data_IF_320420357822
#
_entry.id   IF_320420357822
#
_cell.length_a   1.000
_cell.length_b   1.000
_cell.length_c   1.000
_cell.angle_alpha   90.00
_cell.angle_beta   90.00
_cell.angle_gamma   90.00
#
_symmetry.space_group_name_H-M   'P 1'
#
loop_
_entity.id
_entity.type
_entity.pdbx_description
1 polymer ?
#
# COMPACT_ATOMS: atom_id res chain seq x y z
N UNK A 1 -2.00 17.99 -10.75
CA UNK A 1 -0.70 18.18 -10.60
C UNK A 1 0.09 17.04 -10.24
N UNK A 2 1.03 16.52 -10.79
CA UNK A 2 2.07 15.20 -10.48
C UNK A 2 2.13 14.84 -9.51
N UNK A 3 2.19 13.56 -8.97
CA UNK A 3 3.04 12.77 -7.49
C UNK A 3 4.06 13.11 -7.27
N UNK A 4 4.81 13.64 -6.28
CA UNK A 4 6.06 13.98 -5.97
C UNK A 4 7.01 12.94 -6.22
N UNK A 5 8.37 13.75 -7.00
CA UNK A 5 9.57 12.93 -8.08
C UNK A 5 10.28 11.92 -6.91
N UNK A 6 10.03 12.35 -5.37
CA UNK A 6 11.49 11.44 -4.65
C UNK A 6 10.60 11.73 -3.13
N UNK A 7 9.89 10.53 -2.19
CA UNK A 7 9.59 10.02 -1.19
C UNK A 7 10.82 9.93 -0.07
N UNK A 8 10.46 10.52 1.40
CA UNK A 8 11.58 10.35 2.57
C UNK A 8 10.30 10.16 3.23
N UNK A 9 11.07 9.63 4.61
CA UNK A 9 10.62 8.95 6.09
C UNK A 9 11.07 9.67 6.93
N UNK A 10 10.65 10.54 7.80
CA UNK A 10 11.10 10.47 9.25
C UNK A 10 10.49 9.56 10.47
N UNK A 11 10.98 9.20 11.09
CA UNK A 11 10.67 8.51 11.69
C UNK A 11 10.04 9.51 13.23
N UNK A 12 8.79 8.77 13.93
CA UNK A 12 8.15 8.88 14.81
C UNK A 12 7.94 7.44 15.94
N UNK A 13 7.60 7.78 16.90
CA UNK A 13 7.49 6.56 17.63
C UNK A 13 5.61 6.33 17.45
N UNK A 14 5.52 4.43 17.77
CA UNK A 14 4.49 4.03 17.43
C UNK A 14 3.24 4.81 18.23
N UNK A 15 3.82 5.25 19.43
CA UNK A 15 2.77 5.57 20.59
C UNK A 15 2.72 7.39 20.58
N UNK A 16 3.28 8.16 19.51
CA UNK A 16 3.42 9.80 19.30
C UNK A 16 1.81 10.06 19.45
N UNK A 17 1.43 11.07 20.16
CA UNK A 17 0.31 11.71 19.66
C UNK A 17 0.16 12.25 18.24
N UNK A 18 -0.82 11.97 17.55
CA UNK A 18 -1.19 12.59 16.40
C UNK A 18 -1.41 14.10 15.75
N UNK A 19 -0.65 14.64 16.78
CA UNK A 19 -0.61 16.16 16.29
C UNK A 19 -0.09 16.47 15.32
N UNK A 20 -0.87 17.78 14.70
CA UNK A 20 -0.14 17.63 13.54
C UNK A 20 1.24 18.41 13.20
N UNK A 21 1.96 18.11 12.45
CA UNK A 21 3.35 18.64 12.46
C UNK A 21 3.15 20.08 12.02
N UNK A 22 4.41 20.98 12.70
CA UNK A 22 4.16 22.26 11.88
C UNK A 22 4.22 22.26 10.25
N UNK A 23 3.91 23.15 9.85
CA UNK A 23 4.07 23.57 8.03
C UNK A 23 4.95 23.99 8.32
N UNK A 24 5.93 25.05 9.02
CA UNK A 24 7.18 24.98 8.30
C UNK A 24 8.06 23.87 9.67
N UNK A 25 8.61 22.73 8.72
CA UNK A 25 9.19 21.49 9.17
C UNK A 25 10.70 21.85 8.94
N UNK A 26 11.17 21.13 10.40
CA UNK A 26 12.84 21.35 10.30
C UNK A 26 12.96 20.06 9.58
N UNK A 27 14.17 19.76 8.67
CA UNK A 27 14.27 18.15 8.87
C UNK A 27 15.17 17.81 9.75
N UNK A 28 15.15 16.93 9.94
CA UNK A 28 15.91 15.94 10.35
C UNK A 28 17.48 15.41 10.13
N UNK A 29 18.57 16.17 10.92
CA UNK A 29 19.98 15.92 10.40
C UNK A 29 20.62 14.81 9.66
N UNK A 30 19.98 13.62 9.65
CA UNK A 30 20.04 12.83 8.45
C UNK A 30 19.69 12.47 7.29
N UNK A 31 18.58 13.72 6.73
CA UNK A 31 18.10 13.90 5.83
C UNK A 31 18.55 15.30 5.16
N UNK A 32 18.71 16.00 6.00
CA UNK A 32 19.20 17.96 5.91
C UNK A 32 20.66 17.78 5.39
N UNK A 33 22.13 16.51 6.04
CA UNK A 33 23.03 16.66 5.49
C UNK A 33 23.53 15.77 4.14
N UNK A 34 22.44 15.29 3.82
CA UNK A 34 22.25 14.91 2.31
C UNK A 34 23.02 15.57 1.28
N UNK A 35 23.77 15.01 0.30
CA UNK A 35 24.13 15.83 -0.77
C UNK A 35 22.87 16.00 -1.56
N UNK A 36 21.51 15.27 -1.52
CA UNK A 36 20.44 15.89 -2.08
C UNK A 36 19.26 15.79 -0.97
N UNK A 37 19.05 16.86 -0.72
CA UNK A 37 18.17 16.60 0.79
C UNK A 37 16.44 17.52 0.01
N UNK A 38 15.50 16.91 1.11
CA UNK A 38 14.09 17.28 0.80
C UNK A 38 13.87 18.91 0.15
N UNK A 39 13.50 18.72 -1.11
CA UNK A 39 13.31 20.30 -1.69
C UNK A 39 11.75 20.29 -2.49
N UNK A 40 11.25 21.68 -3.03
CA UNK A 40 9.58 21.47 -3.24
C UNK A 40 9.86 20.52 -4.75
N UNK A 41 8.29 19.79 -4.30
CA UNK A 41 7.88 18.52 -4.89
C UNK A 41 8.25 17.17 -4.52
N UNK A 42 8.66 17.54 -3.48
CA UNK A 42 9.11 16.10 -3.09
C UNK A 42 8.14 15.65 -1.72
N UNK A 43 8.01 14.45 -1.65
CA UNK A 43 7.04 13.80 -0.40
C UNK A 43 7.66 13.84 0.84
N UNK A 44 6.97 14.11 1.97
CA UNK A 44 7.77 13.35 2.92
C UNK A 44 6.67 12.68 3.95
N UNK A 45 6.69 11.38 4.03
CA UNK A 45 6.38 10.53 5.49
C UNK A 45 6.85 10.51 6.61
N UNK A 46 5.91 10.70 7.73
CA UNK A 46 6.16 10.94 9.24
C UNK A 46 5.62 9.65 9.46
N UNK A 47 6.69 8.21 9.84
CA UNK A 47 6.29 7.11 9.85
C UNK A 47 6.85 6.53 11.13
N UNK A 48 5.92 5.79 11.87
CA UNK A 48 6.36 4.65 12.77
C UNK A 48 6.90 3.18 11.98
N UNK A 49 7.45 2.71 12.96
CA UNK A 49 8.09 1.02 12.57
C UNK A 49 7.47 -0.17 13.36
N UNK A 50 6.84 -0.50 13.26
CA UNK A 50 6.41 -1.89 13.98
C UNK A 50 7.52 -2.83 13.79
N UNK A 51 7.78 -3.14 14.91
CA UNK A 51 9.18 -4.47 14.34
C UNK A 51 8.82 -5.57 15.01
N UNK A 52 7.58 -6.21 15.61
CA UNK A 52 6.75 -7.13 15.91
C UNK A 52 5.97 -7.54 14.39
N UNK A 53 5.25 -6.62 13.82
CA UNK A 53 4.34 -6.53 12.52
C UNK A 53 5.16 -6.30 11.03
N UNK A 54 6.55 -5.94 11.55
CA UNK A 54 7.45 -5.44 10.36
C UNK A 54 6.82 -5.03 9.24
N UNK A 55 6.14 -3.67 9.83
CA UNK A 55 5.32 -2.65 9.27
C UNK A 55 5.72 -1.08 9.58
N UNK A 56 5.74 -0.30 8.64
CA UNK A 56 5.95 0.84 9.01
C UNK A 56 4.66 1.90 8.65
N UNK A 57 3.80 2.33 9.61
CA UNK A 57 2.79 3.03 9.64
C UNK A 57 3.10 4.76 9.59
N UNK A 58 2.39 5.23 8.64
CA UNK A 58 2.67 6.64 7.83
C UNK A 58 1.24 7.20 8.94
N UNK A 59 1.72 8.06 9.72
CA UNK A 59 0.76 8.76 10.64
C UNK A 59 0.40 10.20 9.83
N UNK A 60 1.26 10.87 9.11
CA UNK A 60 1.43 11.78 8.23
C UNK A 60 2.13 11.99 7.05
N UNK A 61 1.41 12.34 5.99
CA UNK A 61 2.13 12.43 4.37
C UNK A 61 2.27 14.42 4.33
N UNK A 62 3.01 14.64 3.90
CA UNK A 62 3.22 15.88 3.62
C UNK A 62 4.23 16.01 1.94
N UNK A 63 3.72 16.64 1.51
CA UNK A 63 4.33 17.51 0.16
C UNK A 63 5.36 18.76 0.31
N UNK A 64 5.96 18.76 0.43
CA UNK A 64 7.42 20.74 0.26
C UNK A 64 7.09 21.41 -0.52
N UNK A 65 6.19 22.52 -0.32
CA UNK A 65 6.15 23.36 -1.42
C UNK A 65 7.19 24.19 -1.24
N UNK A 66 8.28 25.09 -0.49
CA UNK A 66 9.28 25.54 -0.34
C UNK A 66 10.01 25.45 0.70
N UNK A 67 10.98 26.39 1.13
CA UNK A 67 11.75 26.65 2.15
C UNK A 67 13.09 26.68 1.76
N UNK A 68 14.57 26.96 2.68
CA UNK A 68 15.64 26.87 2.37
C UNK A 68 16.43 26.58 3.64
N UNK A 69 17.81 26.11 3.62
CA UNK A 69 18.14 25.35 4.42
C UNK A 69 18.24 24.25 4.84
N UNK A 70 17.87 24.06 6.45
CA UNK A 70 17.17 22.88 7.20
C UNK A 70 15.60 23.23 7.10
N UNK A 71 14.90 23.97 6.92
CA UNK A 71 13.43 24.17 7.25
C UNK A 71 13.05 23.92 5.87
N UNK A 72 11.95 23.35 6.15
CA UNK A 72 10.72 23.46 4.72
C UNK A 72 9.59 23.27 4.96
N UNK A 73 9.16 24.22 4.06
CA UNK A 73 7.31 24.42 3.79
C UNK A 73 6.73 22.92 3.20
N UNK A 74 5.47 22.61 4.22
CA UNK A 74 5.36 21.36 4.20
C UNK A 74 3.61 21.62 3.97
N UNK A 75 3.01 20.90 3.70
CA UNK A 75 1.60 20.80 3.35
C UNK A 75 1.48 19.05 3.71
N UNK A 76 0.69 18.99 5.06
CA UNK A 76 0.68 17.85 5.51
C UNK A 76 -0.90 17.53 5.74
N UNK A 77 -0.79 16.00 5.28
CA UNK A 77 -1.95 15.18 5.37
C UNK A 77 -2.43 13.86 6.41
N UNK A 78 -3.54 13.76 7.33
CA UNK A 78 -3.17 12.84 8.40
C UNK A 78 -2.84 11.47 7.01
N UNK A 79 -2.47 9.94 8.06
CA UNK A 79 -2.52 9.44 7.37
C UNK A 79 -2.61 7.66 8.13
N UNK A 80 -3.09 6.63 7.72
CA UNK A 80 -2.90 5.46 8.81
C UNK A 80 -2.60 4.16 7.57
N UNK A 81 -2.14 4.47 6.90
CA UNK A 81 -1.15 3.64 5.47
C UNK A 81 -0.13 3.01 5.94
N UNK A 82 -0.35 2.09 5.74
CA UNK A 82 0.82 0.57 6.23
C UNK A 82 1.71 0.32 4.85
N UNK A 83 2.92 0.37 5.21
CA UNK A 83 4.43 -0.36 4.66
C UNK A 83 4.71 -1.35 5.08
N UNK A 84 4.22 -2.20 4.48
CA UNK A 84 5.12 -4.01 4.76
C UNK A 84 6.51 -3.65 4.73
N UNK A 85 7.82 -4.17 5.07
CA UNK A 85 9.01 -4.34 5.11
C UNK A 85 9.59 -5.51 4.60
N UNK A 86 9.67 -6.11 3.53
CA UNK A 86 9.85 -7.80 3.37
C UNK A 86 10.97 -7.86 3.37
N UNK A 87 12.10 -7.00 3.03
CA UNK A 87 13.83 -7.40 3.14
C UNK A 87 14.27 -6.80 4.44
N UNK A 88 15.54 -8.19 4.83
CA UNK A 88 16.21 -7.45 6.17
C UNK A 88 16.99 -5.97 5.68
N UNK A 89 17.63 -6.00 4.57
CA UNK A 89 17.92 -4.70 4.54
C UNK A 89 16.53 -3.09 4.80
N UNK A 90 15.60 -3.65 4.46
CA UNK A 90 14.61 -2.46 4.22
C UNK A 90 14.50 -2.43 5.79
N UNK A 91 14.36 -3.18 7.03
CA UNK A 91 14.15 -3.38 8.06
C UNK A 91 15.76 -2.48 8.71
N UNK A 92 16.68 -2.53 8.29
CA UNK A 92 17.54 -2.04 8.64
C UNK A 92 17.63 -0.79 9.08
N UNK A 93 17.07 -0.45 7.29
CA UNK A 93 16.82 0.93 7.19
C UNK A 93 15.49 1.40 7.60
N UNK A 94 14.51 1.07 7.95
CA UNK A 94 13.44 1.57 8.83
C UNK A 94 13.81 2.00 10.12
N UNK A 95 14.85 0.36 10.82
CA UNK A 95 15.09 0.77 12.61
C UNK A 95 16.37 2.29 12.16
N UNK A 96 17.11 2.20 10.92
CA UNK A 96 18.09 3.53 11.61
C UNK A 96 17.74 4.80 11.33
N UNK A 97 16.40 5.03 11.50
CA UNK A 97 16.16 6.63 11.34
C UNK A 97 15.55 7.23 10.02
N UNK A 98 15.72 8.71 9.92
CA UNK A 98 15.15 8.67 8.94
C UNK A 98 16.12 8.70 7.44
N UNK A 99 15.29 8.48 6.57
CA UNK A 99 15.99 7.64 5.06
C UNK A 99 14.75 8.53 3.93
N UNK A 100 15.66 8.70 2.80
CA UNK A 100 15.16 8.78 1.35
C UNK A 100 14.69 7.63 0.76
N UNK A 101 13.81 7.05 0.14
CA UNK A 101 13.06 6.11 -0.57
C UNK A 101 13.96 6.25 -2.00
N UNK A 102 14.15 4.53 -2.35
CA UNK A 102 15.01 4.15 -3.31
C UNK A 102 14.55 3.94 -4.41
N UNK A 103 14.98 4.70 -5.48
CA UNK A 103 13.22 4.96 -6.40
C UNK A 103 13.26 3.41 -7.02
N UNK A 104 13.42 2.79 -6.63
CA UNK A 104 13.19 1.27 -7.46
C UNK A 104 12.08 0.78 -6.20
N UNK A 105 11.74 1.46 -5.23
CA UNK A 105 11.00 1.15 -4.24
C UNK A 105 9.74 2.10 -4.68
N UNK A 106 9.68 3.01 -4.89
CA UNK A 106 8.61 3.95 -5.01
C UNK A 106 7.59 3.24 -5.38
N UNK A 107 7.59 2.43 -6.33
CA UNK A 107 6.51 1.91 -6.67
C UNK A 107 5.77 0.16 -5.84
N UNK A 108 7.11 -0.44 -5.53
CA UNK A 108 6.71 -1.41 -4.70
C UNK A 108 6.25 -1.24 -3.25
N UNK A 109 6.76 0.18 -2.78
CA UNK A 109 6.07 0.86 -2.02
C UNK A 109 4.33 1.58 -2.07
N UNK A 110 3.79 1.45 -3.59
CA UNK A 110 2.44 2.46 -4.11
C UNK A 110 2.95 4.06 -3.15
N UNK A 111 3.68 4.28 -3.19
CA UNK A 111 3.70 5.50 -2.74
C UNK A 111 3.04 7.33 -3.86
N UNK A 112 3.32 6.45 -4.86
CA UNK A 112 2.66 7.61 -5.58
C UNK A 112 1.00 7.94 -5.92
N UNK A 113 0.40 6.11 -5.55
CA UNK A 113 -0.75 6.17 -5.34
C UNK A 113 -1.23 6.56 -3.76
N UNK A 114 -0.21 6.34 -2.76
CA UNK A 114 -0.92 6.86 -1.18
C UNK A 114 -0.71 8.47 -1.34
N UNK A 115 0.07 8.98 -2.13
CA UNK A 115 0.04 10.77 -2.08
C UNK A 115 -0.66 10.84 -2.85
N UNK A 116 -1.91 10.40 -3.94
CA UNK A 116 -2.24 11.06 -5.16
C UNK A 116 -3.65 10.70 -4.11
N UNK A 117 -4.08 9.26 -3.48
CA UNK A 117 -4.76 9.47 -2.43
C UNK A 117 -5.18 10.74 -0.97
N UNK A 118 -4.55 10.82 -0.66
CA UNK A 118 -3.82 11.90 0.55
C UNK A 118 -4.63 13.06 0.38
N UNK A 119 -4.04 13.19 -0.60
CA UNK A 119 -4.18 14.79 -1.70
C UNK A 119 -5.11 15.62 -2.28
N UNK A 120 -5.40 14.31 -3.13
CA UNK A 120 -6.78 14.35 -4.12
C UNK A 120 -6.09 15.22 -5.57
N UNK A 121 -6.83 14.92 -6.89
CA UNK A 121 -6.33 15.40 -7.81
C UNK A 121 -5.32 15.57 -8.56
N UNK A 122 -4.27 14.56 -8.01
CA UNK A 122 -2.98 14.89 -8.46
C UNK A 122 -2.83 13.06 -9.73
N UNK A 123 -2.06 13.60 -10.58
CA UNK A 123 -2.01 12.44 -11.58
C UNK A 123 -0.45 11.87 -11.14
N UNK A 124 -0.56 10.32 -11.24
CA UNK A 124 0.28 9.47 -10.94
C UNK A 124 1.54 9.40 -11.80
N UNK A 125 2.87 9.99 -11.35
CA UNK A 125 3.90 9.90 -12.41
C UNK A 125 4.94 8.51 -12.65
N UNK A 126 4.50 8.41 -13.82
CA UNK A 126 4.77 7.46 -14.76
C UNK A 126 6.43 7.22 -14.46
N UNK A 127 7.18 6.09 -13.83
CA UNK A 127 8.28 5.35 -13.85
C UNK A 127 8.63 5.45 -15.21
N UNK A 128 8.92 5.55 -15.87
CA UNK A 128 9.78 4.98 -17.05
C UNK A 128 11.05 5.48 -16.64
N UNK A 129 12.37 4.40 -16.46
CA UNK A 129 13.46 4.50 -16.18
C UNK A 129 13.66 5.83 -17.34
N UNK A 130 14.37 6.51 -17.37
CA UNK A 130 15.33 7.86 -18.12
C UNK A 130 16.60 7.02 -18.56
N UNK A 131 16.07 6.62 -19.57
CA UNK A 131 17.14 5.83 -20.78
C UNK A 131 18.61 6.56 -20.82
N UNK A 132 19.30 5.73 -20.14
CA UNK A 132 21.06 6.06 -20.89
C UNK A 132 20.60 4.93 -22.15
N UNK A 133 20.95 5.64 -23.47
CA UNK A 133 21.71 5.62 -24.73
C UNK A 133 22.80 4.39 -23.92
N UNK A 134 23.39 3.18 -24.74
CA UNK A 134 23.21 3.18 -26.05
C UNK A 134 22.93 1.82 -27.06
N UNK A 135 22.75 1.54 -28.24
CA UNK A 135 22.58 1.22 -28.81
C UNK A 135 22.25 -0.62 -29.06
N UNK A 136 21.88 -0.99 -30.14
CA UNK A 136 21.12 -2.17 -30.46
C UNK A 136 19.75 -2.02 -30.95
N UNK A 137 19.40 -3.06 -32.01
CA UNK A 137 18.25 -3.07 -32.43
C UNK A 137 17.57 -4.35 -31.51
N UNK A 138 17.13 -4.27 -30.46
CA UNK A 138 16.09 -5.07 -29.47
C UNK A 138 14.54 -4.79 -29.68
N UNK A 139 13.77 -5.40 -30.14
CA UNK A 139 12.28 -5.71 -30.52
C UNK A 139 11.51 -5.26 -28.97
N UNK A 140 10.96 -3.44 -29.18
CA UNK A 140 10.32 -3.28 -28.31
C UNK A 140 9.33 -4.43 -27.60
N UNK A 141 9.22 -5.02 -25.79
CA UNK A 141 8.04 -5.65 -25.26
C UNK A 141 7.86 -4.13 -24.50
N UNK A 142 6.88 -3.67 -24.37
CA UNK A 142 6.52 -2.90 -24.18
C UNK A 142 5.91 -3.16 -22.38
N UNK A 143 5.44 -2.40 -21.50
CA UNK A 143 4.14 -2.18 -20.49
C UNK A 143 4.70 -3.39 -19.27
N UNK A 144 5.21 -2.78 -18.30
CA UNK A 144 4.04 -3.67 -17.09
C UNK A 144 3.11 -4.06 -17.29
N UNK A 145 2.74 -5.83 -17.84
CA UNK A 145 1.82 -6.08 -17.74
C UNK A 145 1.87 -7.39 -16.86
N UNK A 146 0.67 -6.74 -15.33
CA UNK A 146 -0.21 -7.75 -15.17
C UNK A 146 -1.10 -7.68 -15.84
N UNK A 147 -1.13 -9.54 -15.99
CA UNK A 147 -2.55 -9.41 -16.97
C UNK A 147 -3.48 -9.46 -16.60
N UNK A 148 -4.75 -8.94 -17.57
CA UNK A 148 -6.06 -8.30 -16.64
C UNK A 148 -6.74 -9.63 -16.29
N UNK A 149 -6.71 -10.23 -16.66
CA UNK A 149 -7.15 -12.37 -16.06
C UNK A 149 -6.77 -11.95 -14.65
N UNK A 150 -5.77 -11.71 -13.73
CA UNK A 150 -5.44 -11.44 -12.53
C UNK A 150 -6.04 -10.50 -11.39
N UNK A 151 -6.75 -9.77 -12.09
CA UNK A 151 -7.52 -8.48 -11.19
C UNK A 151 -9.01 -9.19 -11.33
N UNK A 152 -9.90 -10.01 -12.51
CA UNK A 152 -11.07 -10.61 -12.40
C UNK A 152 -10.90 -11.78 -11.31
N UNK A 153 -11.99 -11.46 -10.93
CA UNK A 153 -12.52 -12.66 -9.88
C UNK A 153 -12.82 -14.33 -11.19
N UNK A 154 -12.28 -14.90 -10.36
CA UNK A 154 -12.68 -16.52 -10.91
C UNK A 154 -13.91 -16.36 -11.37
N UNK A 155 -14.72 -16.59 -10.21
CA UNK A 155 -15.89 -16.97 -9.51
C UNK A 155 -16.37 -15.61 -9.09
N UNK A 156 -17.87 -15.23 -9.35
CA UNK A 156 -18.25 -14.29 -8.30
C UNK A 156 -20.30 -14.95 -7.76
N UNK A 157 -20.06 -15.21 -6.82
CA UNK A 157 -21.15 -15.40 -6.22
C UNK A 157 -22.25 -14.40 -5.69
N UNK A 158 -23.51 -15.25 -5.64
CA UNK A 158 -24.71 -14.13 -5.32
C UNK A 158 -24.99 -12.89 -6.17
N UNK A 159 -25.83 -12.31 -6.29
CA UNK A 159 -26.46 -11.36 -6.37
C UNK A 159 -26.35 -9.86 -5.83
N UNK A 160 -25.69 -8.70 -6.39
CA UNK A 160 -25.64 -7.28 -5.52
C UNK A 160 -26.55 -6.89 -4.59
N UNK A 161 -26.42 -6.86 -3.37
CA UNK A 161 -27.41 -6.65 -2.73
C UNK A 161 -27.56 -5.36 -1.90
N UNK A 162 -28.61 -4.46 -2.17
CA UNK A 162 -28.81 -3.21 -1.90
C UNK A 162 -28.69 -2.70 -0.36
N UNK A 163 -27.63 -2.61 0.16
CA UNK A 163 -28.07 -2.32 1.73
C UNK A 163 -26.38 -1.33 2.15
N UNK A 164 -27.10 -0.80 3.65
CA UNK A 164 -25.90 0.18 4.09
C UNK A 164 -24.48 -0.97 4.64
N UNK A 165 -25.14 -2.35 5.03
CA UNK A 165 -23.92 -3.28 5.25
C UNK A 165 -23.35 -4.05 4.17
N UNK A 166 -24.11 -4.24 3.12
CA UNK A 166 -23.78 -5.12 1.98
C UNK A 166 -22.78 -4.81 1.39
N UNK A 167 -22.02 -5.73 0.69
CA UNK A 167 -20.82 -5.86 0.23
C UNK A 167 -20.27 -6.96 -0.23
N UNK A 168 -19.29 -7.50 -0.43
CA UNK A 168 -18.38 -8.84 -1.34
C UNK A 168 -17.45 -9.32 -0.42
N UNK A 169 -17.20 -10.24 0.16
CA UNK A 169 -16.54 -10.69 0.49
C UNK A 169 -15.45 -11.50 -0.38
N UNK A 170 -13.98 -11.28 -0.34
CA UNK A 170 -13.22 -12.22 -1.68
C UNK A 170 -12.19 -12.41 -0.61
N UNK A 171 -11.85 -13.93 -1.46
CA UNK A 171 -10.33 -15.11 -1.41
C UNK A 171 -9.65 -14.48 -2.23
N UNK A 172 -8.61 -13.73 -1.81
CA UNK A 172 -7.06 -13.83 -2.73
C UNK A 172 -6.65 -14.94 -1.80
N UNK A 173 -5.90 -15.38 -3.10
CA UNK A 173 -4.68 -16.77 -2.93
C UNK A 173 -3.47 -15.90 -3.48
N UNK A 174 -2.28 -16.45 -2.87
CA UNK A 174 -1.14 -16.30 -3.25
C UNK A 174 0.44 -17.55 -2.80
N UNK A 175 0.76 -17.37 -3.27
CA UNK A 175 2.06 -18.75 -2.58
C UNK A 175 2.35 -18.51 -0.93
N UNK A 176 1.75 -17.37 -0.13
CA UNK A 176 1.93 -17.31 1.19
C UNK A 176 0.72 -17.46 1.62
N UNK A 177 -0.23 -18.26 1.02
CA UNK A 177 -1.60 -18.53 1.64
C UNK A 177 -2.87 -17.63 1.31
N UNK A 178 -3.96 -17.74 1.72
CA UNK A 178 -5.23 -17.20 1.58
C UNK A 178 -5.30 -15.94 1.98
N UNK A 179 -5.75 -14.58 1.64
CA UNK A 179 -6.54 -13.55 2.66
C UNK A 179 -7.82 -13.57 2.42
N UNK A 180 -8.83 -13.43 3.35
CA UNK A 180 -9.70 -13.24 3.20
C UNK A 180 -10.39 -11.88 3.96
N UNK A 181 -11.16 -11.08 3.27
CA UNK A 181 -11.08 -9.61 3.20
C UNK A 181 -12.46 -9.29 2.25
N UNK A 182 -13.18 -7.80 3.12
CA UNK A 182 -14.31 -7.74 2.56
C UNK A 182 -14.22 -6.33 1.97
N UNK A 183 -14.94 -5.96 0.99
CA UNK A 183 -15.47 -4.42 0.13
C UNK A 183 -16.93 -4.16 -0.57
N UNK A 184 -16.62 -3.03 -0.49
CA UNK A 184 -18.16 -2.36 -1.15
C UNK A 184 -18.11 -2.50 -2.59
N UNK A 185 -16.25 -2.31 -2.90
CA UNK A 185 -16.43 -1.68 -4.37
C UNK A 185 -15.16 -2.68 -4.50
N UNK A 186 -16.00 -3.67 -5.62
CA UNK A 186 -14.90 -4.87 -5.81
C UNK A 186 -13.58 -4.03 -7.72
N UNK A 187 -14.49 -3.84 -8.00
CA UNK A 187 -13.23 -2.74 -9.26
C UNK A 187 -12.50 -1.94 -8.39
N UNK A 188 -12.63 -1.15 -7.51
CA UNK A 188 -12.01 -0.37 -6.82
C UNK A 188 -10.57 -0.83 -5.65
N UNK A 189 -11.14 -1.81 -5.10
CA UNK A 189 -10.49 -3.14 -3.96
C UNK A 189 -9.41 -3.62 -5.19
N UNK A 190 -10.06 -4.65 -6.14
CA UNK A 190 -8.83 -5.39 -6.81
C UNK A 190 -7.94 -4.46 -7.82
N UNK A 191 -8.02 -3.01 -8.03
CA UNK A 191 -7.08 -2.32 -8.60
C UNK A 191 -6.31 -1.78 -7.25
N UNK A 192 -6.71 -1.71 -6.13
CA UNK A 192 -5.93 -1.29 -4.82
C UNK A 192 -4.65 -2.35 -4.81
N UNK A 193 -5.10 -3.90 -4.97
CA UNK A 193 -4.44 -5.17 -4.84
C UNK A 193 -3.47 -5.66 -6.08
N UNK A 194 -3.41 -4.81 -7.17
CA UNK A 194 -2.87 -4.64 -8.15
C UNK A 194 -1.48 -3.80 -7.74
N UNK A 195 -1.43 -2.70 -7.22
CA UNK A 195 -1.03 -1.95 -6.81
C UNK A 195 0.32 -1.74 -5.00
N UNK A 196 -0.96 -2.47 -4.18
CA UNK A 196 -0.34 -3.03 -2.77
C UNK A 196 0.31 -4.46 -2.43
N UNK A 197 0.17 -5.31 -3.58
CA UNK A 197 0.66 -6.48 -3.19
C UNK A 197 2.09 -6.82 -4.23
N UNK A 198 3.20 -7.07 -3.61
CA UNK A 198 3.92 -6.98 -5.12
C UNK A 198 4.47 -8.64 -4.82
N UNK A 199 3.47 -10.02 -4.91
CA UNK A 199 3.44 -10.74 -4.69
C UNK A 199 2.53 -11.23 -5.93
N UNK A 200 2.81 -12.86 -6.74
CA UNK A 200 1.85 -13.67 -7.59
C UNK A 200 0.61 -13.67 -6.60
N UNK A 201 -0.52 -13.39 -6.77
CA UNK A 201 -1.49 -14.09 -6.60
C UNK A 201 -2.70 -13.84 -8.02
N UNK A 202 -4.02 -14.74 -7.18
CA UNK A 202 -5.23 -15.13 -7.90
C UNK A 202 -6.08 -14.60 -7.33
N UNK A 203 -7.47 -14.02 -7.67
CA UNK A 203 -8.76 -14.00 -6.89
C UNK A 203 -9.76 -15.04 -7.15
N UNK A 204 -9.41 -16.17 -6.52
CA UNK A 204 -10.12 -17.40 -6.64
C UNK A 204 -11.84 -16.86 -6.32
N UNK A 205 -12.41 -16.37 -5.49
CA UNK A 205 -13.71 -16.59 -5.40
C UNK A 205 -13.91 -14.70 -4.73
N UNK A 206 -15.28 -13.93 -4.79
CA UNK A 206 -15.93 -13.11 -4.20
C UNK A 206 -17.17 -13.93 -4.17
N UNK A 207 -17.83 -13.21 -3.12
CA UNK A 207 -19.55 -13.92 -2.76
C UNK A 207 -19.92 -12.10 -2.44
N UNK A 208 -21.04 -11.97 -2.56
CA UNK A 208 -22.00 -11.34 -2.03
C UNK A 208 -22.70 -11.62 -0.46
N UNK A 209 -22.74 -11.11 0.03
CA UNK A 209 -23.54 -10.75 1.67
C UNK A 209 -24.21 -9.63 1.50
N UNK A 210 -25.60 -9.88 2.22
CA UNK A 210 -26.45 -8.64 2.77
C UNK A 210 -25.59 -7.99 4.11
N UNK A 211 -24.99 -8.64 4.86
CA UNK A 211 -23.91 -7.96 5.86
C UNK A 211 -22.46 -8.77 5.81
N UNK A 212 -21.68 -7.96 5.03
CA UNK A 212 -20.77 -8.42 4.67
C UNK A 212 -19.26 -8.24 5.79
N UNK A 213 -19.42 -7.63 6.48
CA UNK A 213 -18.94 -7.19 8.38
C UNK A 213 -18.60 -7.93 9.17
N UNK A 214 -20.69 -9.15 9.18
CA UNK A 214 -20.94 -10.37 9.84
C UNK A 214 -20.35 -11.46 9.26
N UNK A 215 -20.69 -11.35 7.84
CA UNK A 215 -19.60 -12.52 7.02
C UNK A 215 -18.23 -12.68 7.35
N UNK A 216 -17.65 -11.65 7.19
CA UNK A 216 -16.12 -11.38 7.15
C UNK A 216 -15.40 -11.50 8.63
N UNK A 217 -16.45 -10.98 9.16
CA UNK A 217 -16.01 -11.52 11.12
C UNK A 217 -16.44 -13.43 11.50
N UNK A 218 -17.16 -13.85 10.88
CA UNK A 218 -17.92 -15.51 10.81
C UNK A 218 -16.60 -16.01 9.99
N UNK A 219 -16.22 -15.74 9.30
CA UNK A 219 -15.16 -16.27 8.38
C UNK A 219 -13.66 -16.42 9.14
N UNK A 220 -13.63 -15.16 9.62
CA UNK A 220 -12.60 -15.14 10.55
C UNK A 220 -12.09 -15.65 11.93
N UNK A 221 -13.51 -15.86 12.38
CA UNK A 221 -13.70 -16.71 13.46
C UNK A 221 -13.41 -18.16 13.44
N UNK A 222 -13.76 -18.73 11.54
CA UNK A 222 -14.12 -20.33 11.68
C UNK A 222 -12.71 -20.62 11.55
N UNK A 223 -12.31 -19.87 10.51
CA UNK A 223 -10.49 -20.06 10.14
C UNK A 223 -9.46 -19.43 11.44
N UNK A 224 -9.84 -18.96 12.28
CA UNK A 224 -9.27 -18.79 13.62
C UNK A 224 -7.69 -19.64 13.80
N UNK A 225 -8.01 -20.69 14.08
CA UNK A 225 -7.16 -21.73 13.95
C UNK A 225 -5.89 -22.08 13.12
N UNK A 226 -6.63 -21.31 11.77
CA UNK A 226 -5.64 -21.57 10.23
C UNK A 226 -4.88 -20.00 10.17
N UNK A 227 -5.02 -19.20 11.14
CA UNK A 227 -4.57 -18.02 10.80
C UNK A 227 -2.71 -17.94 11.16
N UNK A 228 -2.33 -17.35 9.89
CA UNK A 228 -1.28 -17.54 9.40
C UNK A 228 -0.14 -16.04 10.03
N UNK A 229 -1.05 -14.67 9.33
CA UNK A 229 -0.81 -13.72 10.07
C UNK A 229 -1.97 -12.34 9.42
N UNK A 230 -2.58 -11.48 10.64
CA UNK A 230 -3.77 -10.93 9.98
C UNK A 230 -5.01 -11.41 9.48
N UNK A 231 -5.25 -10.80 8.39
CA UNK A 231 -6.50 -12.16 7.58
C UNK A 231 -5.92 -12.36 6.28
N UNK A 232 -4.84 -13.00 6.71
CA UNK A 232 -3.96 -14.37 5.97
C UNK A 232 -4.06 -15.55 6.86
N UNK A 233 -4.68 -16.62 5.87
CA UNK A 233 -4.67 -17.93 6.52
C UNK A 233 -4.44 -18.74 5.96
N UNK A 234 -4.42 -20.58 6.22
CA UNK A 234 -3.63 -21.25 5.73
C UNK A 234 -4.88 -22.49 5.69
N UNK A 235 -5.76 -21.68 4.35
CA UNK A 235 -6.58 -22.02 4.09
C UNK A 235 -6.73 -23.65 2.70
N UNK A 236 -7.20 -24.70 3.08
CA UNK A 236 -7.54 -25.70 2.22
C UNK A 236 -8.60 -25.52 1.29
N UNK A 237 -8.90 -25.79 -0.36
CA UNK A 237 -9.70 -26.21 -1.16
C UNK A 237 -11.33 -26.21 -0.65
N UNK A 238 -11.16 -27.13 0.57
CA UNK A 238 -12.38 -27.13 1.67
C UNK A 238 -12.68 -26.27 2.79
N UNK A 239 -12.01 -25.08 2.65
CA UNK A 239 -12.55 -24.33 3.34
C UNK A 239 -12.71 -22.63 2.43
N UNK A 240 -12.17 -22.98 1.32
CA UNK A 240 -12.47 -21.87 0.24
C UNK A 240 -14.10 -22.54 -0.02
N UNK A 241 -14.59 -23.32 -0.22
CA UNK A 241 -15.54 -24.38 -0.57
C UNK A 241 -16.69 -23.60 0.25
N UNK A 242 -16.59 -23.47 1.66
CA UNK A 242 -17.45 -23.32 2.67
C UNK A 242 -17.49 -21.47 2.57
N UNK A 243 -16.41 -20.85 2.47
CA UNK A 243 -16.62 -19.67 1.82
C UNK A 243 -17.69 -19.23 0.23
N UNK A 244 -17.41 -20.47 -0.62
CA UNK A 244 -18.35 -20.30 -2.00
C UNK A 244 -19.97 -20.76 -1.67
N UNK A 245 -19.90 -21.28 -0.47
CA UNK A 245 -21.27 -22.06 -0.03
C UNK A 245 -22.13 -21.39 0.86
N UNK A 246 -20.95 -20.24 1.38
CA UNK A 246 -21.75 -19.23 2.13
C UNK A 246 -22.01 -20.03 3.84
N UNK A 247 -21.28 -20.73 3.92
CA UNK A 247 -21.90 -21.65 5.29
C UNK A 247 -20.73 -21.73 6.14
#
# INVERSE_FOLDING_TARGET
>A
MLTPLKYWRVPCGLDTEDSQPATEFILPEAIASQSSPPRAGHGIAIAAYDEVAQTGLSRWLGIVTGGAGTIRTVEWKPSNAQIWVDTGFGRSKWKGGAFGFASSKIAGYGLHELWSEAFGGMDLRDHTPAATRPTGPRKATGRSGIPPERLTPIEVIGEPTAGQKAGVVYVLKSAYGYKVGRTRNVPARMRAFGVHLPIVYTIPLCAWFEDCHEAERRYHNMFASKRINGEWFDLTDRDVEKIRMRT
#
